data_IF_452098806566
#
_entry.id   IF_452098806566
#
_cell.length_a   1.000
_cell.length_b   1.000
_cell.length_c   1.000
_cell.angle_alpha   90.00
_cell.angle_beta   90.00
_cell.angle_gamma   90.00
#
_symmetry.space_group_name_H-M   'P 1'
#
loop_
_entity.id
_entity.type
_entity.pdbx_description
1 polymer ?
#
# COMPACT_ATOMS: atom_id res chain seq x y z
N UNK A 1 5.61 7.00 -1.39
CA UNK A 1 4.53 6.92 -2.31
C UNK A 1 5.51 6.58 -3.80
N UNK A 2 4.87 6.30 -4.87
CA UNK A 2 5.53 6.25 -6.28
C UNK A 2 4.63 5.75 -6.96
N UNK A 3 5.02 5.55 -8.41
CA UNK A 3 3.96 5.29 -9.65
C UNK A 3 3.62 4.10 -9.47
N UNK A 4 2.27 4.33 -9.51
CA UNK A 4 1.58 2.38 -9.71
C UNK A 4 1.35 2.27 -11.18
N UNK A 5 2.23 1.22 -11.43
CA UNK A 5 2.06 0.79 -12.64
C UNK A 5 0.50 -0.03 -13.34
N UNK A 6 0.41 -0.59 -11.92
CA UNK A 6 -0.80 -1.60 -11.88
C UNK A 6 -2.09 -0.56 -11.97
N UNK A 7 -2.53 0.60 -11.32
CA UNK A 7 -3.65 1.23 -11.46
C UNK A 7 -3.70 1.75 -13.19
N UNK A 8 -2.36 2.18 -13.48
CA UNK A 8 -2.56 3.12 -14.58
C UNK A 8 -2.48 1.93 -15.75
N UNK A 9 -1.79 0.49 -15.80
CA UNK A 9 -2.41 -0.71 -16.95
C UNK A 9 -3.96 -0.76 -16.73
N UNK A 10 -3.98 -0.73 -15.26
CA UNK A 10 -5.97 -1.02 -15.32
C UNK A 10 -6.80 -0.16 -16.13
N UNK A 11 -6.22 1.05 -15.74
CA UNK A 11 -7.02 2.22 -16.17
C UNK A 11 -6.85 2.41 -17.60
N UNK A 12 -5.80 2.12 -18.61
CA UNK A 12 -5.44 2.10 -20.07
C UNK A 12 -6.34 0.96 -20.51
N UNK A 13 -6.08 -0.29 -19.70
CA UNK A 13 -6.95 -1.35 -20.49
C UNK A 13 -8.68 -1.05 -20.49
N UNK A 14 -9.06 -0.05 -19.80
CA UNK A 14 -10.30 0.33 -19.86
C UNK A 14 -10.64 1.30 -20.58
N UNK A 15 -9.73 2.57 -20.61
CA UNK A 15 -10.24 4.05 -21.30
C UNK A 15 -9.45 4.02 -21.98
N UNK A 16 -8.36 3.08 -22.70
CA UNK A 16 -7.83 3.62 -24.09
C UNK A 16 -6.21 4.52 -23.32
N UNK A 17 -6.96 6.04 -23.34
CA UNK A 17 -6.03 7.18 -23.30
C UNK A 17 -6.18 7.34 -21.78
N UNK A 18 -5.65 7.86 -20.91
CA UNK A 18 -5.22 8.47 -19.76
C UNK A 18 -4.54 9.54 -19.15
N UNK A 19 -4.81 10.28 -18.70
CA UNK A 19 -4.26 11.33 -17.90
C UNK A 19 -3.43 11.08 -16.57
N UNK A 20 -2.19 11.32 -16.12
CA UNK A 20 -1.80 10.77 -15.02
C UNK A 20 -1.45 12.29 -14.19
N UNK A 21 -2.18 12.85 -13.24
CA UNK A 21 -1.95 13.95 -12.10
C UNK A 21 -1.26 13.49 -11.11
N UNK A 22 -0.17 14.15 -11.52
CA UNK A 22 0.66 13.78 -9.41
C UNK A 22 1.60 15.27 -8.94
N UNK A 23 1.28 15.04 -7.83
CA UNK A 23 2.30 16.05 -6.58
C UNK A 23 3.28 15.66 -7.05
N UNK A 24 4.15 17.10 -7.61
CA UNK A 24 5.77 16.79 -8.14
C UNK A 24 6.84 17.43 -7.05
N UNK A 25 5.70 18.79 -6.73
CA UNK A 25 6.70 19.43 -5.58
C UNK A 25 5.50 20.06 -4.62
N UNK A 26 6.01 20.74 -3.65
CA UNK A 26 5.22 21.49 -2.10
C UNK A 26 6.11 22.13 -1.91
N UNK A 27 5.61 23.40 -1.10
CA UNK A 27 6.02 24.61 -0.35
C UNK A 27 4.94 24.66 0.44
N UNK A 28 5.44 24.79 1.55
CA UNK A 28 4.04 24.93 3.01
C UNK A 28 3.31 24.04 3.20
N UNK A 29 1.78 24.29 3.75
CA UNK A 29 0.99 22.78 3.71
C UNK A 29 0.02 22.87 2.57
N UNK A 30 0.24 21.46 2.44
CA UNK A 30 -0.58 20.72 1.35
C UNK A 30 -1.81 19.24 1.38
N UNK A 31 -2.50 19.04 1.18
CA UNK A 31 -3.49 18.59 1.59
C UNK A 31 -2.91 16.73 1.20
N UNK A 32 -2.16 17.02 0.80
CA UNK A 32 -1.37 15.21 0.16
C UNK A 32 0.24 15.85 -0.39
N UNK A 33 0.98 14.51 0.22
CA UNK A 33 2.29 14.34 0.04
C UNK A 33 3.03 14.17 -1.56
N UNK A 34 4.27 15.00 -1.72
CA UNK A 34 4.75 14.72 -2.91
C UNK A 34 4.95 13.18 -3.65
N UNK A 35 4.28 12.71 -4.58
CA UNK A 35 4.15 11.56 -5.44
C UNK A 35 2.50 10.96 -5.21
N UNK A 36 1.72 11.40 -4.38
CA UNK A 36 0.16 11.39 -4.43
C UNK A 36 -0.18 11.76 -5.76
N UNK A 37 -1.26 11.32 -6.59
CA UNK A 37 -1.44 11.10 -8.08
C UNK A 37 -2.84 10.60 -8.26
N UNK A 38 -3.17 11.36 -9.36
CA UNK A 38 -4.95 10.71 -9.51
C UNK A 38 -4.38 10.48 -11.22
N UNK A 39 -5.50 9.58 -11.71
CA UNK A 39 -6.07 9.04 -13.10
C UNK A 39 -7.20 9.74 -13.34
N UNK A 40 -6.97 10.53 -14.73
CA UNK A 40 -8.12 10.64 -15.47
C UNK A 40 -8.45 10.74 -16.52
N UNK A 41 -9.57 10.22 -16.96
CA UNK A 41 -10.23 9.66 -18.15
C UNK A 41 -11.89 10.78 -18.57
N UNK A 42 -11.72 10.41 -19.43
CA UNK A 42 -13.17 11.39 -20.81
C UNK A 42 -14.40 11.65 -19.27
N UNK A 43 -14.72 10.58 -18.72
CA UNK A 43 -16.06 10.60 -17.86
C UNK A 43 -15.46 10.36 -16.38
N UNK A 44 -14.16 10.21 -16.18
CA UNK A 44 -14.39 9.79 -14.59
C UNK A 44 -12.36 10.39 -14.32
N UNK A 45 -11.96 9.94 -13.08
CA UNK A 45 -10.79 9.82 -12.54
C UNK A 45 -10.95 8.43 -11.34
N UNK A 46 -9.94 8.02 -10.78
CA UNK A 46 -9.50 7.65 -9.82
C UNK A 46 -8.17 7.95 -8.83
N UNK A 47 -8.09 7.57 -7.84
CA UNK A 47 -6.99 8.30 -6.87
C UNK A 47 -7.12 9.70 -6.75
N UNK A 48 -5.60 10.52 -5.96
CA UNK A 48 -6.04 12.12 -5.43
C UNK A 48 -5.48 12.34 -4.78
N UNK A 49 -5.50 14.03 -5.41
CA UNK A 49 -4.32 14.86 -5.01
C UNK A 49 -4.87 15.68 -3.54
N UNK A 50 -5.73 15.85 -3.23
CA UNK A 50 -6.43 15.87 -2.19
C UNK A 50 -7.79 16.71 -1.94
N UNK A 51 -8.58 16.04 -3.11
CA UNK A 51 -9.66 17.09 -3.11
C UNK A 51 -9.70 18.05 -3.95
N UNK A 52 -11.42 18.91 -3.62
CA UNK A 52 -11.68 19.99 -3.16
C UNK A 52 -10.98 21.28 -4.69
N UNK A 53 -11.10 22.10 -4.98
CA UNK A 53 -11.02 22.73 -5.98
C UNK A 53 -9.93 22.48 -6.94
N UNK A 54 -8.73 22.27 -6.24
CA UNK A 54 -7.34 21.94 -6.98
C UNK A 54 -7.83 20.42 -7.36
N UNK A 55 -8.15 19.87 -7.12
CA UNK A 55 -8.17 18.42 -7.55
C UNK A 55 -9.22 18.60 -8.97
N UNK A 56 -10.20 19.41 -8.76
CA UNK A 56 -11.50 19.46 -9.89
C UNK A 56 -10.80 20.01 -11.10
N UNK A 57 -10.29 21.70 -11.02
CA UNK A 57 -9.33 22.13 -11.79
C UNK A 57 -8.48 21.24 -12.48
N UNK A 58 -7.65 20.91 -11.93
CA UNK A 58 -6.20 19.54 -12.29
C UNK A 58 -7.12 18.80 -13.35
N UNK A 59 -8.50 17.78 -13.21
CA UNK A 59 -9.01 17.08 -13.80
C UNK A 59 -9.39 17.26 -15.01
N UNK A 60 -10.47 19.01 -15.28
CA UNK A 60 -10.73 19.08 -15.91
C UNK A 60 -9.81 19.65 -17.61
N UNK A 61 -8.57 20.02 -16.29
CA UNK A 61 -7.27 20.57 -17.44
C UNK A 61 -6.91 19.16 -18.01
N UNK A 62 -6.77 18.28 -16.95
CA UNK A 62 -6.29 16.78 -17.75
C UNK A 62 -7.29 16.56 -18.54
N UNK A 63 -8.64 16.34 -18.64
CA UNK A 63 -9.62 16.32 -20.17
C UNK A 63 -9.06 16.92 -21.13
N UNK A 64 -8.36 18.54 -20.97
CA UNK A 64 -8.66 18.29 -21.87
C UNK A 64 -7.29 18.71 -22.32
N UNK A 65 -6.62 18.37 -22.09
CA UNK A 65 -5.01 18.67 -22.38
C UNK A 65 -4.86 17.87 -23.42
N UNK A 66 -3.81 18.43 -24.30
CA UNK A 66 -3.49 17.88 -25.85
C UNK A 66 -2.16 17.72 -26.30
N UNK A 67 -1.44 18.50 -24.62
CA UNK A 67 -0.20 17.77 -24.80
C UNK A 67 0.68 17.24 -23.82
N UNK A 68 1.40 16.08 -24.16
CA UNK A 68 2.30 14.81 -23.57
C UNK A 68 2.23 15.06 -22.32
N UNK A 69 2.90 16.29 -22.12
CA UNK A 69 3.16 16.65 -20.73
C UNK A 69 3.02 18.38 -20.13
N UNK A 70 2.64 18.06 -19.28
CA UNK A 70 2.43 19.50 -18.49
C UNK A 70 2.70 19.84 -17.24
N UNK A 71 3.81 20.90 -17.28
CA UNK A 71 4.17 21.46 -15.45
C UNK A 71 3.32 22.54 -15.12
N UNK A 72 2.64 22.72 -13.97
CA UNK A 72 2.07 23.87 -13.39
C UNK A 72 2.09 24.12 -12.28
N UNK A 73 1.90 25.39 -11.79
CA UNK A 73 1.76 25.37 -10.17
C UNK A 73 0.93 26.76 -9.66
N UNK A 74 0.14 25.71 -8.57
CA UNK A 74 -1.10 26.42 -7.84
C UNK A 74 -0.95 26.83 -6.51
N UNK A 75 -1.51 27.71 -5.91
CA UNK A 75 -1.23 28.34 -4.77
C UNK A 75 -2.55 27.89 -4.59
N UNK A 76 -2.60 27.70 -2.88
CA UNK A 76 -3.41 26.90 -1.94
C UNK A 76 -3.93 27.78 -1.17
N UNK A 77 -4.30 29.10 -1.69
CA UNK A 77 -4.57 29.91 -0.85
C UNK A 77 -5.93 30.39 -1.24
N UNK A 78 -6.54 31.62 -0.71
CA UNK A 78 -7.88 32.15 -0.92
C UNK A 78 -8.61 31.97 -2.40
N UNK A 79 -7.92 31.99 -3.61
CA UNK A 79 -8.28 31.82 -4.78
C UNK A 79 -9.15 30.96 -4.88
N UNK A 80 -8.55 29.80 -4.17
CA UNK A 80 -9.28 28.02 -4.24
C UNK A 80 -10.05 27.77 -3.22
N UNK A 81 -10.44 28.95 -2.33
CA UNK A 81 -11.26 28.41 -1.12
C UNK A 81 -10.45 27.58 0.24
N UNK A 82 -9.26 27.22 0.02
CA UNK A 82 -8.41 26.61 0.66
C UNK A 82 -7.86 27.04 1.43
N UNK A 83 -8.19 26.62 2.97
CA UNK A 83 -7.44 26.65 4.25
C UNK A 83 -5.65 26.51 4.30
N UNK A 84 -5.30 26.18 3.35
CA UNK A 84 -3.75 25.41 3.31
C UNK A 84 -3.05 27.25 2.62
N UNK A 85 -2.13 27.38 3.66
CA UNK A 85 -1.59 28.34 3.01
C UNK A 85 -0.32 28.09 1.81
N UNK A 86 -0.24 26.67 1.38
CA UNK A 86 0.86 26.61 0.42
C UNK A 86 0.56 26.01 -0.79
N UNK A 87 2.04 25.84 -1.59
CA UNK A 87 1.60 25.90 -2.74
C UNK A 87 2.04 24.31 -3.83
N UNK A 88 1.31 23.89 -4.73
CA UNK A 88 1.78 22.39 -5.37
C UNK A 88 2.15 22.79 -7.00
N UNK A 89 3.42 21.59 -6.86
CA UNK A 89 3.44 21.88 -8.52
C UNK A 89 2.99 20.33 -8.76
N UNK A 90 2.54 20.77 -9.71
CA UNK A 90 1.79 19.45 -10.60
C UNK A 90 2.60 19.00 -11.59
N UNK A 91 2.52 17.91 -12.04
CA UNK A 91 2.97 17.35 -13.57
C UNK A 91 1.46 16.38 -14.15
N UNK A 92 0.93 17.12 -15.04
CA UNK A 92 0.09 16.00 -15.95
C UNK A 92 0.32 14.94 -17.27
N UNK A 93 0.70 14.33 -17.54
CA UNK A 93 0.90 13.26 -18.13
C UNK A 93 0.04 12.78 -19.19
N UNK A 94 -0.39 12.52 -20.22
CA UNK A 94 -0.78 11.44 -20.99
C UNK A 94 -0.08 10.38 -21.37
N UNK A 95 -0.51 9.23 -21.10
CA UNK A 95 -0.24 7.77 -21.63
C UNK A 95 -1.57 7.26 -22.31
N UNK A 96 -0.87 6.44 -22.82
CA UNK A 96 -1.64 5.43 -23.84
C UNK A 96 -0.56 3.84 -23.25
N UNK A 97 -1.51 2.54 -24.31
CA UNK A 97 -0.87 1.26 -24.07
C UNK A 97 0.99 1.48 -24.60
N UNK A 98 0.94 1.80 -25.76
CA UNK A 98 2.42 2.54 -26.05
C UNK A 98 3.66 3.28 -25.15
N UNK A 99 3.02 4.04 -24.39
CA UNK A 99 3.77 4.84 -23.83
C UNK A 99 3.98 3.65 -22.47
N UNK A 100 3.27 3.14 -21.83
CA UNK A 100 3.22 2.29 -20.93
C UNK A 100 4.29 1.21 -21.02
N UNK A 101 3.99 0.85 -22.61
CA UNK A 101 5.29 -0.33 -22.68
C UNK A 101 6.60 -0.26 -22.30
N UNK A 102 7.06 1.22 -22.53
CA UNK A 102 8.00 2.04 -22.64
C UNK A 102 8.87 2.08 -21.43
N UNK A 103 7.46 1.99 -20.00
CA UNK A 103 7.64 2.72 -18.72
C UNK A 103 9.06 1.32 -18.44
N UNK A 104 9.94 2.41 -17.05
CA UNK A 104 10.58 1.79 -16.50
C UNK A 104 10.09 0.46 -15.37
N UNK A 105 10.24 -0.28 -14.93
CA UNK A 105 9.84 -1.66 -13.81
C UNK A 105 9.90 -1.27 -12.11
N UNK A 106 11.22 -0.11 -12.38
CA UNK A 106 12.21 0.25 -10.86
C UNK A 106 11.74 1.23 -10.56
N UNK A 107 12.06 2.22 -11.71
CA UNK A 107 12.42 3.90 -11.35
C UNK A 107 12.53 4.43 -12.62
N UNK A 108 11.11 5.65 -12.60
CA UNK A 108 10.71 6.21 -13.84
C UNK A 108 11.06 7.51 -13.43
N UNK A 109 12.31 7.93 -14.32
CA UNK A 109 12.43 8.99 -14.94
C UNK A 109 12.64 9.89 -16.21
N UNK A 110 12.07 10.79 -15.82
CA UNK A 110 11.44 11.34 -17.23
C UNK A 110 11.58 12.84 -17.40
N UNK A 111 11.80 13.74 -18.53
CA UNK A 111 11.52 14.78 -19.14
C UNK A 111 10.29 15.58 -18.18
N UNK A 112 9.74 16.56 -18.24
CA UNK A 112 8.60 16.99 -17.90
C UNK A 112 8.64 18.63 -18.12
N UNK A 113 9.40 19.27 -18.85
CA UNK A 113 9.04 20.11 -19.49
C UNK A 113 9.56 20.22 -21.10
N UNK A 114 9.67 21.08 -22.13
CA UNK A 114 10.10 21.06 -23.30
C UNK A 114 11.96 21.31 -23.29
N UNK A 115 11.68 22.15 -22.45
CA UNK A 115 13.44 22.84 -21.86
C UNK A 115 14.56 21.78 -21.52
N UNK A 116 14.01 20.53 -20.86
CA UNK A 116 14.82 19.85 -20.19
C UNK A 116 15.81 19.27 -20.84
N UNK A 117 16.87 19.29 -20.74
CA UNK A 117 17.70 18.75 -21.76
C UNK A 117 17.77 17.44 -21.84
N UNK A 118 18.18 16.44 -23.10
CA UNK A 118 17.90 15.23 -23.95
C UNK A 118 18.30 14.06 -22.57
N UNK A 119 19.21 14.48 -21.64
CA UNK A 119 19.63 13.50 -20.79
C UNK A 119 19.65 14.14 -19.10
N UNK A 120 19.40 13.00 -18.36
CA UNK A 120 19.16 13.38 -17.04
C UNK A 120 20.11 14.47 -16.43
N UNK A 121 19.93 15.28 -16.22
CA UNK A 121 20.99 16.14 -15.47
C UNK A 121 22.10 15.25 -14.12
N UNK A 122 23.33 15.08 -14.10
CA UNK A 122 24.42 14.33 -13.71
C UNK A 122 24.05 14.52 -11.94
N UNK A 123 23.52 15.04 -11.84
CA UNK A 123 22.87 15.26 -10.13
C UNK A 123 22.25 14.33 -9.71
N UNK A 124 21.13 13.73 -10.76
CA UNK A 124 20.17 12.77 -10.55
C UNK A 124 21.04 11.50 -11.24
N UNK A 125 21.83 11.44 -11.49
CA UNK A 125 22.62 10.44 -12.69
C UNK A 125 23.45 9.57 -10.97
N UNK A 126 23.78 10.78 -10.27
CA UNK A 126 24.87 10.68 -9.16
C UNK A 126 23.97 9.80 -8.31
N UNK A 127 22.75 10.95 -7.62
CA UNK A 127 21.96 10.49 -6.75
C UNK A 127 21.36 8.61 -6.99
N UNK A 128 21.26 8.65 -7.96
CA UNK A 128 20.35 6.74 -8.35
C UNK A 128 21.52 6.33 -7.92
N UNK A 129 22.99 6.05 -8.31
CA UNK A 129 24.14 5.64 -7.88
C UNK A 129 24.18 5.32 -6.99
N UNK A 130 24.23 6.15 -6.27
CA UNK A 130 24.22 6.35 -4.75
C UNK A 130 23.03 5.43 -4.21
N UNK A 131 22.29 5.58 -4.37
CA UNK A 131 20.76 5.12 -3.60
C UNK A 131 21.04 3.78 -4.02
N UNK A 132 21.37 3.09 -5.42
CA UNK A 132 21.87 2.48 -5.70
C UNK A 132 22.44 1.23 -4.80
N UNK A 133 24.07 1.99 -4.79
CA UNK A 133 24.73 1.48 -4.03
C UNK A 133 24.58 1.28 -2.46
N UNK A 134 23.63 1.96 -2.13
CA UNK A 134 22.92 1.85 -0.56
C UNK A 134 22.24 0.71 -0.60
N UNK A 135 21.33 0.38 -1.70
CA UNK A 135 19.96 -0.66 -1.41
C UNK A 135 19.05 0.59 -1.03
N UNK A 136 19.04 1.77 -1.28
CA UNK A 136 17.98 2.45 -0.64
C UNK A 136 16.88 2.62 -2.20
N UNK A 137 15.60 2.60 -2.37
CA UNK A 137 14.71 3.54 -2.63
C UNK A 137 14.90 4.90 -3.19
N UNK A 138 14.76 5.48 -4.45
CA UNK A 138 14.73 7.10 -4.16
C UNK A 138 13.71 7.31 -4.04
N UNK A 139 13.16 8.54 -3.41
CA UNK A 139 12.15 9.31 -3.13
C UNK A 139 11.37 9.63 -4.48
N UNK A 140 10.02 10.27 -4.57
CA UNK A 140 9.57 11.04 -5.30
C UNK A 140 10.23 12.30 -5.47
N UNK A 141 10.26 12.96 -7.07
CA UNK A 141 10.84 14.23 -6.66
C UNK A 141 11.10 14.72 -7.92
N UNK A 142 11.02 16.19 -8.18
CA UNK A 142 11.39 17.15 -9.54
C UNK A 142 12.41 17.94 -9.46
N UNK A 143 13.68 17.19 -10.10
CA UNK A 143 14.99 17.90 -10.05
C UNK A 143 14.94 18.57 -11.38
N UNK A 144 15.47 20.00 -11.54
CA UNK A 144 15.66 20.40 -13.12
C UNK A 144 14.52 19.88 -13.79
N UNK A 145 13.42 20.25 -13.82
CA UNK A 145 13.12 19.44 -14.87
C UNK A 145 12.64 18.28 -15.18
N UNK A 146 13.39 17.40 -14.01
CA UNK A 146 12.85 15.85 -14.64
C UNK A 146 12.19 15.36 -13.22
N UNK A 147 11.23 14.60 -13.62
CA UNK A 147 10.52 14.19 -12.61
C UNK A 147 11.05 12.65 -12.43
N UNK A 148 11.52 12.35 -10.99
CA UNK A 148 12.05 10.84 -10.67
C UNK A 148 11.15 10.40 -9.72
N UNK A 149 10.16 9.28 -10.12
CA UNK A 149 9.42 8.28 -9.35
C UNK A 149 9.44 6.91 -9.09
N UNK A 150 10.17 6.14 -7.94
CA UNK A 150 10.08 4.89 -8.03
C UNK A 150 8.97 4.01 -8.23
N UNK A 151 9.02 3.00 -8.83
CA UNK A 151 8.02 2.04 -9.11
C UNK A 151 7.00 1.99 -7.76
N UNK A 152 5.88 2.03 -7.92
CA UNK A 152 5.02 1.50 -6.51
C UNK A 152 5.24 -0.12 -6.32
N UNK A 153 5.50 -0.67 -5.28
CA UNK A 153 5.79 -2.11 -5.18
C UNK A 153 5.52 -2.20 -3.47
N UNK A 154 4.45 -2.64 -2.98
CA UNK A 154 4.26 -3.11 -1.61
C UNK A 154 5.44 -3.45 -0.63
N UNK A 155 5.25 -2.99 0.38
CA UNK A 155 6.07 -3.38 1.36
C UNK A 155 6.00 -4.00 2.10
N UNK A 156 4.79 -4.46 2.55
CA UNK A 156 4.70 -5.52 3.39
C UNK A 156 3.72 -6.67 3.32
N UNK A 157 4.13 -7.87 3.40
CA UNK A 157 3.59 -9.23 3.00
C UNK A 157 2.23 -9.14 4.41
N UNK A 158 1.39 -9.55 4.03
CA UNK A 158 -0.11 -9.26 4.98
C UNK A 158 -0.40 -10.78 4.41
N UNK A 159 -0.15 -11.59 5.65
CA UNK A 159 -1.22 -13.62 5.52
C UNK A 159 -2.36 -13.46 6.32
N UNK A 160 -3.38 -13.43 5.33
CA UNK A 160 -4.95 -13.80 6.07
C UNK A 160 -5.27 -14.68 6.19
N UNK A 161 -5.34 -15.41 7.08
CA UNK A 161 -5.95 -16.76 7.80
C UNK A 161 -7.31 -16.95 7.91
N UNK A 162 -7.91 -17.30 7.01
CA UNK A 162 -9.12 -17.68 7.36
C UNK A 162 -10.43 -16.70 6.57
N UNK A 163 -11.21 -16.91 5.55
CA UNK A 163 -12.35 -16.16 4.67
C UNK A 163 -13.64 -16.31 5.23
N UNK A 164 -13.96 -16.25 6.31
CA UNK A 164 -14.91 -15.98 7.37
C UNK A 164 -15.87 -14.52 7.44
N UNK A 165 -16.40 -14.32 7.90
CA UNK A 165 -16.92 -12.71 7.92
C UNK A 165 -15.64 -11.56 8.40
N UNK A 166 -14.97 -12.15 9.49
CA UNK A 166 -14.26 -10.88 9.70
C UNK A 166 -13.45 -11.00 8.87
N UNK A 167 -12.68 -12.30 8.13
CA UNK A 167 -11.40 -12.05 7.22
C UNK A 167 -12.03 -11.54 5.73
N UNK A 168 -13.16 -11.57 5.29
CA UNK A 168 -13.99 -10.91 4.57
C UNK A 168 -13.45 -9.35 4.49
N UNK A 169 -14.15 -8.53 6.06
CA UNK A 169 -14.26 -7.52 6.72
C UNK A 169 -13.12 -6.70 6.26
N UNK A 170 -11.84 -7.59 7.01
CA UNK A 170 -10.48 -7.44 6.83
C UNK A 170 -9.94 -6.98 5.61
N UNK A 171 -9.91 -8.21 4.70
CA UNK A 171 -9.76 -7.93 2.84
C UNK A 171 -10.50 -6.36 2.71
N UNK A 172 -11.57 -5.99 2.46
CA UNK A 172 -12.46 -4.79 2.53
C UNK A 172 -12.01 -3.67 2.45
N UNK A 173 -11.29 -3.44 3.80
CA UNK A 173 -10.68 -2.63 5.17
C UNK A 173 -9.50 -2.18 4.43
N UNK A 174 -8.32 -3.28 4.28
CA UNK A 174 -7.60 -3.33 4.09
C UNK A 174 -6.45 -3.78 2.40
N UNK A 175 -7.43 -4.19 1.58
CA UNK A 175 -7.00 -4.05 -0.06
C UNK A 175 -6.81 -2.87 -0.36
N UNK A 176 -7.54 -1.38 0.02
CA UNK A 176 -7.21 -0.12 -0.74
C UNK A 176 -6.05 0.42 0.08
N UNK A 177 -5.38 -0.10 0.89
CA UNK A 177 -4.42 0.60 1.56
C UNK A 177 -3.05 0.22 0.85
N UNK A 178 -2.37 1.53 0.39
CA UNK A 178 -1.48 1.14 0.13
C UNK A 178 0.00 0.39 0.83
N UNK A 179 1.50 -0.11 0.03
CA UNK A 179 2.15 -1.08 1.01
C UNK A 179 1.63 -2.22 1.66
N UNK A 180 0.96 -2.87 1.45
CA UNK A 180 0.18 -4.42 1.44
C UNK A 180 -0.04 -5.44 0.60
N UNK A 181 0.64 -6.06 0.19
CA UNK A 181 0.60 -7.26 -0.49
C UNK A 181 0.13 -8.25 0.44
N UNK A 182 -1.24 -8.69 0.11
CA UNK A 182 -2.40 -9.31 0.78
C UNK A 182 -2.70 -10.90 0.02
N UNK A 183 -2.10 -11.70 0.92
CA UNK A 183 -2.24 -12.90 0.68
C UNK A 183 -3.53 -13.50 1.51
N UNK A 184 -4.49 -14.05 1.43
CA UNK A 184 -5.65 -14.46 1.94
C UNK A 184 -5.81 -15.89 1.37
N UNK A 185 -5.80 -16.48 2.85
CA UNK A 185 -5.95 -18.08 2.59
C UNK A 185 -6.95 -18.83 3.09
N UNK A 186 -7.37 -19.71 2.72
CA UNK A 186 -8.82 -20.73 3.67
C UNK A 186 -8.72 -21.75 2.90
N UNK A 187 -9.37 -23.27 2.67
CA UNK A 187 -9.32 -24.37 2.70
C UNK A 187 -10.02 -24.94 1.85
N UNK A 188 -10.70 -24.04 0.87
CA UNK A 188 -11.21 -24.25 -0.18
C UNK A 188 -11.20 -22.91 -0.62
N UNK A 189 -11.75 -22.73 -2.15
CA UNK A 189 -11.51 -21.76 -3.16
C UNK A 189 -13.35 -21.11 -3.07
N UNK A 190 -14.11 -22.01 -2.69
CA UNK A 190 -15.90 -21.87 -2.55
C UNK A 190 -15.76 -21.19 -0.75
N UNK A 191 -15.19 -21.21 -0.37
CA UNK A 191 -14.56 -20.24 1.11
C UNK A 191 -14.54 -18.59 0.51
N UNK A 192 -14.05 -18.75 -0.86
CA UNK A 192 -13.98 -16.78 -0.65
C UNK A 192 -15.12 -16.60 -1.08
N UNK A 193 -15.19 -15.03 -1.41
CA UNK A 193 -16.31 -14.52 -2.13
C UNK A 193 -16.45 -14.12 -3.42
N UNK A 194 -17.46 -14.39 -4.21
CA UNK A 194 -16.96 -14.28 -5.96
C UNK A 194 -16.72 -12.95 -6.08
N UNK A 195 -16.67 -11.79 -5.38
CA UNK A 195 -15.69 -10.95 -6.07
C UNK A 195 -14.82 -10.43 -4.73
N UNK A 196 -13.10 -10.99 -5.40
CA UNK A 196 -12.05 -10.45 -4.56
C UNK A 196 -11.06 -9.15 -4.83
N UNK A 197 -11.20 -7.96 -4.09
CA UNK A 197 -10.45 -6.79 -4.33
C UNK A 197 -9.24 -7.19 -5.30
N UNK A 198 -9.14 -6.34 -6.24
CA UNK A 198 -7.52 -6.49 -6.71
C UNK A 198 -7.11 -6.10 -6.07
N UNK A 199 -5.58 -6.95 -6.96
CA UNK A 199 -4.40 -6.93 -5.60
C UNK A 199 -4.22 -8.20 -4.16
N UNK A 200 -5.39 -8.71 -4.17
CA UNK A 200 -5.24 -9.59 -3.13
C UNK A 200 -5.35 -10.96 -3.93
N UNK A 201 -4.47 -11.69 -3.27
CA UNK A 201 -4.16 -12.79 -3.95
C UNK A 201 -4.82 -14.13 -3.37
N UNK A 202 -5.49 -14.77 -3.66
CA UNK A 202 -6.22 -16.00 -2.46
C UNK A 202 -5.24 -17.41 -3.23
N UNK A 203 -5.69 -17.58 -2.01
CA UNK A 203 -4.45 -19.63 -1.82
C UNK A 203 -5.45 -20.35 -1.06
N UNK A 204 -6.31 -21.04 -1.67
CA UNK A 204 -7.14 -22.24 -0.94
C UNK A 204 -6.09 -23.52 -0.61
N UNK A 205 -6.36 -24.23 0.75
CA UNK A 205 -5.62 -25.28 0.55
C UNK A 205 -6.10 -25.75 1.69
N UNK A 206 -6.43 -27.28 1.66
CA UNK A 206 -7.26 -28.47 2.44
C UNK A 206 -6.51 -28.45 3.55
N UNK A 207 -5.09 -28.10 3.91
CA UNK A 207 -4.45 -27.37 5.52
C UNK A 207 -3.84 -26.52 4.98
N UNK A 208 -4.30 -25.53 5.30
CA UNK A 208 -3.49 -23.96 5.09
C UNK A 208 -2.34 -23.99 5.96
N UNK A 209 -2.45 -24.77 7.13
CA UNK A 209 -0.79 -24.57 8.03
C UNK A 209 0.23 -25.69 7.29
N UNK A 210 0.28 -25.88 5.88
CA UNK A 210 1.15 -26.41 5.29
C UNK A 210 1.91 -25.38 4.35
N UNK A 211 0.93 -24.46 3.91
CA UNK A 211 0.96 -23.01 3.51
C UNK A 211 2.14 -22.07 3.86
N UNK A 212 2.10 -22.18 5.03
CA UNK A 212 3.17 -21.48 5.67
C UNK A 212 4.64 -21.43 5.17
N UNK A 213 4.99 -22.44 4.86
CA UNK A 213 6.53 -22.49 4.31
C UNK A 213 6.21 -21.64 3.15
N UNK A 214 5.52 -20.80 2.11
CA UNK A 214 5.65 -20.12 1.21
C UNK A 214 5.67 -18.57 1.51
N UNK A 215 5.01 -18.07 2.81
CA UNK A 215 5.12 -16.84 3.09
C UNK A 215 6.76 -16.80 3.57
N UNK A 216 6.55 -15.54 3.12
CA UNK A 216 8.12 -14.77 3.67
C UNK A 216 8.34 -14.96 5.49
N UNK A 217 9.50 -14.66 5.56
CA UNK A 217 9.86 -15.26 6.85
C UNK A 217 9.38 -13.50 7.73
N UNK A 218 9.45 -12.58 7.30
CA UNK A 218 9.01 -11.49 7.51
C UNK A 218 7.48 -10.49 7.57
N UNK A 219 6.84 -12.01 7.01
CA UNK A 219 5.76 -11.04 6.80
C UNK A 219 4.72 -11.19 7.94
N UNK A 220 3.43 -10.21 7.71
CA UNK A 220 2.40 -10.08 9.01
C UNK A 220 1.40 -11.65 8.48
N UNK A 221 0.89 -11.86 9.60
CA UNK A 221 -0.01 -12.06 9.84
C UNK A 221 -1.35 -12.44 10.84
N UNK A 222 -2.36 -12.56 10.33
CA UNK A 222 -3.69 -12.55 10.72
C UNK A 222 -4.38 -13.62 11.06
N UNK A 223 -4.23 -14.21 11.82
CA UNK A 223 -5.51 -15.83 12.33
C UNK A 223 -6.51 -15.57 12.71
N UNK A 224 -7.33 -16.04 12.02
CA UNK A 224 -8.82 -15.74 12.31
C UNK A 224 -9.46 -16.71 11.74
N UNK A 225 -9.14 -18.31 11.46
CA UNK A 225 -9.76 -19.22 10.93
C UNK A 225 -11.10 -19.49 11.72
N UNK A 226 -12.11 -20.53 10.93
CA UNK A 226 -13.43 -20.97 11.75
C UNK A 226 -13.00 -22.48 12.61
N UNK A 227 -11.71 -22.81 12.78
CA UNK A 227 -11.56 -24.07 13.67
C UNK A 227 -10.39 -23.39 14.59
N UNK A 228 -10.58 -23.65 15.98
CA UNK A 228 -9.65 -23.11 17.23
C UNK A 228 -8.19 -24.15 16.92
N UNK A 229 -8.54 -25.50 16.24
CA UNK A 229 -7.42 -26.38 15.84
C UNK A 229 -6.50 -25.57 15.18
N UNK A 230 -6.74 -25.42 13.71
CA UNK A 230 -6.19 -24.37 12.82
C UNK A 230 -5.46 -23.59 13.28
N UNK A 231 -6.29 -22.58 14.05
CA UNK A 231 -5.71 -21.76 14.68
C UNK A 231 -4.46 -21.79 15.57
N UNK A 232 -4.43 -22.93 16.32
CA UNK A 232 -3.16 -23.62 17.49
C UNK A 232 -2.49 -24.29 16.04
N UNK A 233 -2.67 -24.87 14.95
CA UNK A 233 -1.60 -25.14 14.59
C UNK A 233 -0.89 -24.36 13.49
N UNK A 234 -1.78 -23.48 13.22
CA UNK A 234 -1.15 -21.95 12.18
C UNK A 234 -0.22 -21.44 13.36
N UNK A 235 -0.28 -20.81 14.54
CA UNK A 235 0.15 -20.46 15.46
C UNK A 235 1.38 -20.52 15.82
N UNK A 236 1.26 -22.45 15.91
CA UNK A 236 2.82 -23.26 15.96
C UNK A 236 3.65 -23.12 15.16
N UNK A 237 2.86 -22.92 13.96
CA UNK A 237 4.28 -23.29 12.85
C UNK A 237 4.69 -21.74 12.56
N UNK A 238 3.59 -20.45 12.89
CA UNK A 238 4.00 -19.37 12.82
C UNK A 238 5.68 -19.02 13.68
N UNK A 239 4.95 -19.65 14.66
CA UNK A 239 6.69 -19.48 15.73
C UNK A 239 7.58 -20.44 15.50
N UNK A 240 7.62 -20.98 15.14
CA UNK A 240 8.77 -22.18 14.27
C UNK A 240 9.29 -21.34 12.71
N UNK A 241 8.34 -20.82 12.02
CA UNK A 241 8.65 -20.27 10.70
C UNK A 241 9.12 -18.79 11.00
N UNK A 242 8.52 -18.20 12.08
CA UNK A 242 9.47 -16.67 11.96
C UNK A 242 8.12 -16.06 11.00
N UNK A 243 8.11 -14.45 11.70
CA UNK A 243 7.43 -13.25 11.82
C UNK A 243 7.56 -12.18 11.79
N UNK A 244 7.26 -10.79 11.21
CA UNK A 244 7.54 -9.64 11.94
C UNK A 244 6.11 -9.24 12.51
N UNK A 245 5.21 -9.53 12.19
CA UNK A 245 3.70 -9.44 13.25
C UNK A 245 2.85 -10.89 13.33
N UNK A 246 2.24 -11.10 14.30
CA UNK A 246 1.24 -12.36 14.44
C UNK A 246 0.18 -11.74 15.12
N UNK A 247 -1.06 -11.87 14.36
CA UNK A 247 -2.28 -11.26 15.35
C UNK A 247 -3.22 -12.59 15.63
N UNK A 248 -3.66 -12.79 16.56
CA UNK A 248 -4.72 -13.90 16.70
C UNK A 248 -6.05 -13.66 17.13
N UNK A 249 -7.65 -13.57 16.19
CA UNK A 249 -8.76 -13.31 16.57
C UNK A 249 -9.21 -14.52 17.80
N UNK A 250 -9.19 -14.05 19.22
CA UNK A 250 -9.42 -14.64 19.98
C UNK A 250 -9.86 -13.85 21.51
N UNK A 251 -11.04 -14.89 22.07
CA UNK A 251 -11.22 -13.78 23.45
C UNK A 251 -9.57 -13.82 24.47
N UNK A 252 -9.64 -13.71 25.85
CA UNK A 252 -9.18 -13.61 26.88
C UNK A 252 -9.06 -15.57 27.34
N UNK A 253 -9.71 -15.58 27.15
CA UNK A 253 -9.89 -17.37 27.13
C UNK A 253 -9.29 -18.57 26.53
N UNK A 254 -9.46 -17.91 24.92
CA UNK A 254 -9.15 -18.72 24.28
C UNK A 254 -7.16 -18.52 24.44
N UNK A 255 -6.85 -17.20 24.12
CA UNK A 255 -5.94 -17.29 24.77
C UNK A 255 -5.01 -17.80 25.45
N UNK A 256 -5.56 -17.87 26.71
CA UNK A 256 -4.93 -18.05 28.29
C UNK A 256 -4.91 -19.66 27.79
N UNK A 257 -5.45 -20.77 27.09
CA UNK A 257 -5.75 -22.14 26.55
C UNK A 257 -4.73 -22.20 25.48
N UNK A 258 -4.71 -21.56 24.61
CA UNK A 258 -3.50 -21.16 23.29
C UNK A 258 -2.07 -21.64 24.07
N UNK A 259 -2.16 -20.35 25.38
CA UNK A 259 -0.81 -20.15 25.44
C UNK A 259 -0.04 -21.27 26.40
N UNK A 260 -1.15 -22.07 26.97
CA UNK A 260 -0.95 -23.64 27.74
C UNK A 260 -0.61 -24.74 26.64
N UNK A 261 -1.25 -24.60 25.44
CA UNK A 261 -0.94 -25.99 24.44
C UNK A 261 0.28 -25.27 24.10
N UNK A 262 0.58 -24.54 23.51
CA UNK A 262 1.92 -23.68 22.89
C UNK A 262 2.66 -23.93 23.80
N UNK A 263 3.12 -24.05 24.79
CA UNK A 263 4.49 -24.49 25.94
C UNK A 263 4.05 -25.75 26.32
N UNK A 264 3.08 -26.62 26.12
CA UNK A 264 3.22 -27.78 25.34
C UNK A 264 3.74 -28.10 24.94
N UNK A 265 3.69 -27.70 23.47
CA UNK A 265 4.13 -27.90 22.31
C UNK A 265 6.10 -27.77 22.26
N UNK A 266 6.46 -27.08 23.67
CA UNK A 266 8.07 -26.90 23.56
C UNK A 266 8.52 -25.23 23.71
N UNK A 267 7.31 -24.34 22.58
CA UNK A 267 7.88 -22.82 23.08
C UNK A 267 7.93 -22.31 24.37
N UNK A 268 8.81 -21.54 24.25
CA UNK A 268 8.84 -20.68 25.56
C UNK A 268 7.81 -19.42 25.85
N UNK A 269 7.97 -19.12 26.99
CA UNK A 269 6.60 -17.87 26.94
C UNK A 269 6.81 -16.32 26.34
N UNK A 270 8.85 -16.06 26.23
CA UNK A 270 8.83 -15.38 25.39
C UNK A 270 8.94 -15.65 24.01
N UNK A 271 8.44 -16.45 23.42
CA UNK A 271 8.20 -17.14 22.03
C UNK A 271 6.79 -16.89 21.82
N UNK A 272 5.82 -17.23 22.39
CA UNK A 272 4.43 -17.42 22.65
C UNK A 272 4.29 -15.54 22.89
N UNK A 273 4.73 -14.64 23.63
CA UNK A 273 4.61 -13.55 24.14
C UNK A 273 4.55 -12.61 22.31
N UNK A 274 4.93 -13.50 21.64
CA UNK A 274 5.11 -12.39 19.84
C UNK A 274 4.07 -12.60 19.36
N UNK A 275 3.15 -13.41 19.50
CA UNK A 275 1.76 -13.63 18.83
C UNK A 275 0.94 -12.28 19.80
N UNK A 276 0.48 -11.66 19.07
CA UNK A 276 -0.56 -10.94 19.84
C UNK A 276 -2.35 -10.94 19.83
N UNK A 277 -2.93 -11.48 21.40
CA UNK A 277 -4.30 -11.82 21.42
C UNK A 277 -5.13 -11.08 22.33
N UNK A 278 -6.01 -10.90 22.18
CA UNK A 278 -6.71 -10.09 21.08
C UNK A 278 -6.40 -9.65 19.94
N UNK A 279 -6.11 -9.44 19.06
CA UNK A 279 -5.75 -8.35 17.71
C UNK A 279 -6.54 -7.26 17.56
N UNK A 280 -6.06 -6.06 17.57
CA UNK A 280 -7.39 -4.93 17.17
C UNK A 280 -7.37 -3.94 18.44
N UNK A 281 -8.32 -3.66 18.34
CA UNK A 281 -9.35 -2.79 19.36
C UNK A 281 -10.33 -3.25 20.33
N UNK A 282 -10.75 -4.02 21.25
CA UNK A 282 -11.50 -5.21 21.34
C UNK A 282 -12.54 -4.03 22.33
N UNK A 283 -12.44 -3.25 22.73
CA UNK A 283 -13.03 -2.05 23.05
C UNK A 283 -14.38 -1.16 21.91
N UNK A 284 -14.13 -1.55 20.83
CA UNK A 284 -14.67 -0.97 19.41
C UNK A 284 -15.61 -1.69 18.95
N UNK A 285 -15.88 -3.44 19.83
CA UNK A 285 -16.76 -4.34 19.86
C UNK A 285 -16.51 -5.54 19.00
N UNK A 286 -17.56 -6.28 18.53
CA UNK A 286 -17.62 -7.42 18.18
C UNK A 286 -18.22 -8.00 16.34
N UNK A 287 -18.37 -6.67 15.99
CA UNK A 287 -18.90 -6.51 14.37
C UNK A 287 -17.58 -6.70 13.49
N UNK A 288 -17.67 -7.46 12.54
CA UNK A 288 -17.17 -7.80 11.45
C UNK A 288 -16.20 -6.59 11.26
N UNK A 289 -16.84 -5.68 10.92
CA UNK A 289 -16.95 -4.39 10.30
C UNK A 289 -15.65 -3.55 11.54
N UNK A 290 -16.33 -3.62 12.95
CA UNK A 290 -15.52 -2.91 13.68
C UNK A 290 -14.23 -3.46 14.30
N UNK A 291 -13.78 -4.60 14.23
CA UNK A 291 -12.82 -5.24 14.46
C UNK A 291 -12.39 -5.28 13.38
N UNK A 292 -12.34 -5.39 11.97
CA UNK A 292 -11.29 -4.96 10.70
C UNK A 292 -11.02 -3.62 11.16
N UNK A 293 -11.31 -2.31 11.26
CA UNK A 293 -11.39 -1.01 11.78
C UNK A 293 -9.74 -1.07 12.54
N UNK A 294 -10.06 -2.00 13.67
CA UNK A 294 -8.99 -1.83 15.25
C UNK A 294 -8.25 -2.60 14.57
N UNK A 295 -8.47 -3.38 13.64
CA UNK A 295 -6.80 -4.47 13.00
C UNK A 295 -5.88 -3.95 12.21
N UNK A 296 -6.86 -2.52 11.08
CA UNK A 296 -6.06 -1.96 9.93
C UNK A 296 -5.41 -0.67 11.34
N UNK A 297 -6.04 -0.47 11.81
CA UNK A 297 -5.38 0.97 12.68
C UNK A 297 -4.35 0.59 13.74
N UNK A 298 -4.35 -0.74 14.09
CA UNK A 298 -3.34 -1.09 14.75
C UNK A 298 -2.21 -1.41 13.94
N UNK A 299 -2.26 -2.16 12.58
CA UNK A 299 -1.31 -2.55 11.50
C UNK A 299 -0.29 -1.02 10.90
N UNK A 300 -1.52 -0.01 10.43
CA UNK A 300 -1.01 1.41 10.19
C UNK A 300 0.15 1.87 11.54
N UNK A 301 -0.50 1.84 12.94
CA UNK A 301 0.22 2.50 13.87
C UNK A 301 1.60 2.05 14.31
N UNK A 302 1.38 0.41 14.02
CA UNK A 302 2.63 -0.24 13.44
C UNK A 302 4.02 -0.03 12.65
N UNK A 303 3.32 0.57 11.51
CA UNK A 303 4.08 0.59 9.98
C UNK A 303 4.94 1.96 10.31
N UNK A 304 4.12 3.12 11.32
CA UNK A 304 4.22 4.60 11.27
C UNK A 304 5.59 4.39 11.95
N UNK A 305 5.49 3.40 13.43
CA UNK A 305 6.94 3.42 14.27
C UNK A 305 7.46 2.53 14.20
N UNK A 306 7.88 1.84 12.78
CA UNK A 306 9.10 1.42 12.06
C UNK A 306 9.78 2.20 11.23
N UNK A 307 8.51 3.25 10.86
CA UNK A 307 9.93 4.18 10.00
C UNK A 307 10.28 5.54 10.82
N UNK A 308 9.44 5.47 11.59
CA UNK A 308 10.43 7.01 13.08
C UNK A 308 11.60 6.05 13.13
N UNK A 309 11.40 4.46 13.66
CA UNK A 309 12.78 4.05 14.31
C UNK A 309 14.28 3.72 12.74
N UNK A 310 13.56 3.29 11.78
CA UNK A 310 14.34 3.23 10.88
C UNK A 310 14.89 4.61 10.36
N UNK A 311 14.44 6.01 10.05
CA UNK A 311 14.72 7.60 10.00
C UNK A 311 15.76 7.82 11.30
N UNK A 312 15.49 7.14 12.58
CA UNK A 312 16.42 7.66 13.84
C UNK A 312 17.92 6.93 13.94
N UNK A 313 17.35 5.35 12.34
CA UNK A 313 18.68 5.00 12.92
C UNK A 313 19.51 5.01 11.55
N UNK A 314 19.37 6.34 10.95
CA UNK A 314 20.22 6.36 9.60
C UNK A 314 20.87 7.26 9.34
#
# INVERSE_FOLDING_TARGET
MGFDLDALRAALLQHGRVCRVVIAAIRGSSPREVGAAMLVWDQGQSGTIGGGALEFEAAETARRQDRKTRLSTHALGPDLGQCCGGSVTLVSEIYDMEDFARLDTEVILRPVTPEAVTSPPLAVKRQLAQLRAQGQRPQTQLIDHWMLEPVHKPQQDLWIWGAGHVGRALVDVLAPLPDLAITWVDTATTRFPAHVPAGVTILPGQDPSLLLRHAPVNAQHLVLTYSHELDLALCHGLLLHGFSFAGLIGSATKWARFRSRLAALGHSPAEIARITCPIGTPALGKHPQMIAVGVAAELLARAARREIKEERSA
#
